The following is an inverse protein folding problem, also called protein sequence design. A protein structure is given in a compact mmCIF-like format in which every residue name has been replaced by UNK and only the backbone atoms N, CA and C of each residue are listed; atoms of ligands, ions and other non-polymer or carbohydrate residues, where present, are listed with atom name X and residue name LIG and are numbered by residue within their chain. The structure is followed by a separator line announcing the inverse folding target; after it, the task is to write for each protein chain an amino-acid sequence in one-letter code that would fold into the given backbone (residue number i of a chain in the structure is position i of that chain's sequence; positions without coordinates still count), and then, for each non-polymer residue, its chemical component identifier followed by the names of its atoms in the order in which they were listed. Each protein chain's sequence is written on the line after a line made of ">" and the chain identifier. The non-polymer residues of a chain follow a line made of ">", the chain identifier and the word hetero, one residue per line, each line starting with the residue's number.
data_IF_885319530107
#
_entry.id   IF_885319530107
#
_cell.length_a   1.000
_cell.length_b   1.000
_cell.length_c   1.000
_cell.angle_alpha   90.00
_cell.angle_beta   90.00
_cell.angle_gamma   90.00
#
_symmetry.space_group_name_H-M   'P 1'
#
loop_
_entity.id
_entity.type
_entity.pdbx_description
1 polymer ?
#
# COMPACT_ATOMS: atom_id res chain seq x y z
N UNK A 1 17.44 -3.53 16.52
CA UNK A 1 16.92 -2.19 15.49
C UNK A 1 15.52 -1.69 16.25
N UNK A 2 15.43 -0.42 16.53
CA UNK A 2 14.08 0.03 17.04
C UNK A 2 13.72 0.79 15.54
N UNK A 3 12.25 0.83 15.66
CA UNK A 3 11.69 0.78 13.87
C UNK A 3 12.02 2.56 13.92
N UNK A 4 12.06 3.01 12.59
CA UNK A 4 12.54 4.49 12.07
C UNK A 4 11.36 4.92 11.60
N UNK A 5 10.22 6.00 11.78
CA UNK A 5 9.21 6.14 11.56
C UNK A 5 9.40 7.46 10.76
N UNK A 6 10.94 7.75 10.65
CA UNK A 6 11.02 9.15 10.05
C UNK A 6 10.65 9.45 8.80
N UNK A 7 10.44 7.96 7.91
CA UNK A 7 10.61 8.18 6.22
C UNK A 7 9.13 8.17 5.85
N UNK A 8 9.60 8.75 4.69
CA UNK A 8 7.75 8.78 3.80
C UNK A 8 7.56 6.85 3.38
N UNK A 9 6.68 7.06 2.49
CA UNK A 9 6.08 5.83 1.84
C UNK A 9 6.61 5.65 0.75
N UNK A 10 7.56 6.36 0.14
CA UNK A 10 8.04 6.33 -0.98
C UNK A 10 9.06 4.74 -1.08
N UNK A 11 9.72 4.71 -0.66
CA UNK A 11 10.46 3.01 -0.98
C UNK A 11 9.66 2.02 -1.05
N UNK A 12 8.90 1.85 0.04
CA UNK A 12 7.80 0.64 -0.52
C UNK A 12 6.58 0.90 -1.45
N UNK A 13 6.15 1.90 -1.76
CA UNK A 13 5.69 1.74 -3.10
C UNK A 13 6.35 2.06 -4.23
N UNK A 14 8.02 2.48 -4.02
CA UNK A 14 8.57 2.20 -5.28
C UNK A 14 8.86 0.82 -5.55
N UNK A 15 9.30 -0.02 -4.40
CA UNK A 15 9.29 -1.29 -4.46
C UNK A 15 7.96 -2.38 -5.21
N UNK A 16 7.06 -1.86 -4.78
CA UNK A 16 5.64 -2.73 -5.09
C UNK A 16 5.83 -2.41 -6.71
N UNK A 17 5.61 -0.83 -7.28
CA UNK A 17 6.02 -0.55 -8.47
C UNK A 17 6.57 -1.01 -9.54
N UNK A 18 8.05 -1.31 -8.83
CA UNK A 18 9.30 -2.22 -9.23
C UNK A 18 8.58 -3.97 -10.23
N UNK A 19 8.18 -4.56 -8.51
CA UNK A 19 7.90 -5.54 -8.52
C UNK A 19 6.28 -6.34 -9.74
N UNK A 20 5.90 -5.01 -10.22
CA UNK A 20 4.48 -4.95 -11.03
C UNK A 20 5.04 -4.79 -12.51
N UNK A 21 6.41 -3.67 -12.80
CA UNK A 21 6.47 -3.77 -14.10
C UNK A 21 7.47 -5.01 -14.59
N UNK A 22 8.65 -5.65 -13.58
CA UNK A 22 9.07 -6.66 -14.06
C UNK A 22 8.67 -7.60 -14.44
N UNK A 23 7.19 -8.04 -14.04
CA UNK A 23 6.42 -9.25 -14.50
C UNK A 23 7.14 -10.24 -14.74
N UNK A 24 6.78 -10.71 -13.69
CA UNK A 24 6.60 -12.58 -12.94
C UNK A 24 6.95 -12.55 -11.77
N UNK A 25 5.56 -13.02 -11.08
CA UNK A 25 5.52 -13.85 -9.23
C UNK A 25 4.46 -12.54 -8.79
N UNK A 26 3.75 -13.47 -8.27
CA UNK A 26 3.36 -12.82 -6.99
C UNK A 26 3.94 -12.68 -6.14
N UNK A 27 3.50 -11.49 -5.29
CA UNK A 27 4.00 -10.84 -4.18
C UNK A 27 2.81 -10.58 -3.08
N UNK A 28 3.52 -10.85 -1.58
CA UNK A 28 2.04 -10.14 -0.65
C UNK A 28 2.66 -8.87 -0.01
N UNK A 29 2.01 -8.11 0.19
CA UNK A 29 1.98 -6.73 0.84
C UNK A 29 1.03 -6.75 2.16
N UNK A 30 1.84 -6.49 3.05
CA UNK A 30 0.86 -6.47 4.66
C UNK A 30 1.04 -5.12 5.00
N UNK A 31 0.05 -4.26 5.14
CA UNK A 31 -0.06 -3.04 5.60
C UNK A 31 -0.88 -3.05 7.08
N UNK A 32 0.46 -2.67 8.04
CA UNK A 32 -0.58 -2.49 9.50
C UNK A 32 -0.21 -0.95 9.97
N UNK A 33 -1.92 -0.72 10.07
CA UNK A 33 -1.53 0.86 10.71
C UNK A 33 -2.11 0.78 12.16
N UNK A 34 -1.02 1.06 12.72
CA UNK A 34 -0.88 1.60 14.20
C UNK A 34 -1.51 2.88 14.34
N UNK A 35 -2.68 3.10 14.78
CA UNK A 35 -3.54 3.75 15.60
C UNK A 35 -4.14 2.77 16.67
N UNK A 36 -3.44 2.24 17.47
CA UNK A 36 -3.56 0.99 18.43
C UNK A 36 -3.84 -0.23 18.18
N UNK A 37 -2.87 -0.75 16.53
CA UNK A 37 -2.50 -1.66 15.90
C UNK A 37 -4.02 -2.32 15.18
N UNK A 38 -4.96 -1.88 15.41
CA UNK A 38 -6.24 -2.16 15.23
C UNK A 38 -6.56 -2.34 14.00
N UNK A 39 -6.15 -2.11 12.58
CA UNK A 39 -6.41 -2.28 11.11
C UNK A 39 -4.92 -2.33 10.24
N UNK A 40 -5.09 -3.63 9.73
CA UNK A 40 -4.44 -4.52 9.45
C UNK A 40 -5.05 -4.86 7.59
N UNK A 41 -4.55 -4.38 6.61
CA UNK A 41 -4.63 -4.92 5.45
C UNK A 41 -3.36 -6.09 5.04
N UNK A 42 -4.35 -7.36 4.48
CA UNK A 42 -3.18 -8.25 4.11
C UNK A 42 -3.77 -8.11 2.56
N UNK A 43 -2.32 -7.95 1.41
CA UNK A 43 -2.82 -7.94 -0.01
C UNK A 43 -2.00 -9.22 -0.48
N UNK A 44 -2.87 -9.99 -1.50
CA UNK A 44 -1.94 -11.04 -2.08
C UNK A 44 -2.25 -10.16 -3.85
N UNK A 45 -1.16 -9.83 -4.23
CA UNK A 45 -0.71 -9.06 -5.73
C UNK A 45 -0.42 -10.06 -6.66
N UNK A 46 -1.58 -10.37 -7.66
CA UNK A 46 -1.07 -11.35 -8.78
C UNK A 46 -0.95 -10.22 -10.08
N UNK A 47 0.22 -10.66 -10.56
CA UNK A 47 0.57 -9.34 -11.55
C UNK A 47 0.62 -10.38 -13.28
N UNK A 48 -0.38 -9.67 -13.74
CA UNK A 48 -0.43 -10.62 -15.16
C UNK A 48 0.43 -9.81 -16.43
N UNK A 49 0.26 -10.48 -17.34
CA UNK A 49 0.95 -9.12 -18.73
C UNK A 49 0.26 -7.78 -18.61
N UNK A 50 -1.44 -7.71 -19.13
CA UNK A 50 -1.98 -6.34 -18.98
C UNK A 50 -2.72 -6.14 -17.63
N UNK A 51 -2.59 -7.05 -16.28
CA UNK A 51 -3.55 -6.70 -15.40
C UNK A 51 -2.62 -6.74 -13.95
N UNK A 52 -3.07 -5.98 -12.86
CA UNK A 52 -2.96 -6.60 -11.76
C UNK A 52 -4.60 -6.60 -10.68
N UNK A 53 -4.12 -7.75 -10.41
CA UNK A 53 -4.91 -8.53 -9.14
C UNK A 53 -4.92 -8.41 -7.81
N UNK A 54 -5.37 -7.89 -7.36
CA UNK A 54 -5.03 -7.96 -5.65
C UNK A 54 -6.55 -8.69 -4.60
N UNK A 55 -6.01 -9.41 -3.90
CA UNK A 55 -6.67 -9.62 -2.75
C UNK A 55 -6.54 -9.40 -2.08
N UNK A 56 -7.55 -8.85 -0.83
CA UNK A 56 -7.23 -8.63 -0.02
C UNK A 56 -7.90 -9.24 1.58
N UNK A 57 -7.27 -9.01 2.77
CA UNK A 57 -8.07 -9.98 4.01
C UNK A 57 -7.82 -8.42 4.71
N UNK A 58 -8.74 -7.86 5.41
CA UNK A 58 -8.89 -6.63 5.67
C UNK A 58 -9.28 -6.99 7.22
N UNK A 59 -8.70 -6.64 7.96
CA UNK A 59 -8.57 -6.70 9.68
C UNK A 59 -8.54 -5.40 10.44
N UNK A 60 -10.15 -5.40 10.93
CA UNK A 60 -9.92 -4.10 12.23
C UNK A 60 -10.88 -4.50 13.49
N UNK A 61 -9.42 -5.31 14.38
CA UNK A 61 -9.38 -5.29 15.56
C UNK A 61 -10.32 -4.50 16.45
N UNK A 62 -10.16 -2.87 16.05
CA UNK A 62 -10.49 -2.75 17.11
C UNK A 62 -12.20 -2.71 17.09
N UNK A 63 -13.33 -2.62 16.16
CA UNK A 63 -14.03 -3.01 15.90
C UNK A 63 -15.03 -4.77 15.57
N UNK A 64 -13.91 -5.45 16.20
CA UNK A 64 -13.66 -6.98 15.60
C UNK A 64 -14.43 -7.48 14.08
N UNK A 65 -14.36 -6.69 13.27
CA UNK A 65 -14.76 -6.80 12.02
C UNK A 65 -13.63 -7.05 10.64
N UNK A 66 -14.37 -8.49 9.85
CA UNK A 66 -13.28 -8.77 8.64
C UNK A 66 -13.70 -8.35 7.43
N UNK A 67 -12.98 -8.20 6.38
CA UNK A 67 -13.96 -8.11 4.93
C UNK A 67 -12.72 -8.24 4.26
N UNK A 68 -13.04 -9.23 3.13
CA UNK A 68 -12.23 -9.83 2.76
C UNK A 68 -12.86 -8.94 0.80
N UNK A 69 -12.08 -8.49 0.01
CA UNK A 69 -12.07 -7.83 -1.44
C UNK A 69 -11.22 -8.48 -2.27
N UNK A 70 -11.71 -8.13 -3.62
CA UNK A 70 -11.12 -8.35 -4.84
C UNK A 70 -11.20 -7.13 -5.76
N UNK A 71 -9.50 -7.13 -6.28
CA UNK A 71 -9.96 -5.93 -7.03
C UNK A 71 -9.11 -6.14 -8.22
N UNK A 72 -9.28 -5.79 -9.68
CA UNK A 72 -8.58 -5.87 -10.77
C UNK A 72 -8.47 -4.74 -11.35
N UNK A 73 -7.64 -4.55 -12.10
CA UNK A 73 -6.85 -3.44 -12.72
C UNK A 73 -6.01 -3.75 -13.97
N UNK A 74 -6.16 -2.46 -15.41
CA UNK A 74 -5.35 -2.48 -16.06
C UNK A 74 -3.89 -2.07 -15.58
N UNK A 75 -2.80 -3.16 -16.26
CA UNK A 75 -1.49 -2.91 -15.38
C UNK A 75 -1.20 -1.38 -15.55
N UNK A 76 -1.18 -0.36 -16.85
CA UNK A 76 -0.62 0.67 -16.41
C UNK A 76 -1.69 1.76 -15.80
N UNK A 77 -2.75 1.66 -15.54
CA UNK A 77 -3.51 2.25 -15.15
C UNK A 77 -3.19 2.38 -13.43
N UNK A 78 -2.87 0.94 -12.79
CA UNK A 78 -2.39 1.15 -11.54
C UNK A 78 -1.19 1.45 -11.48
N UNK A 79 0.00 1.20 -12.16
CA UNK A 79 0.98 2.46 -12.14
C UNK A 79 0.88 3.50 -12.03
N UNK A 80 0.34 4.29 -13.05
CA UNK A 80 -0.06 5.56 -12.90
C UNK A 80 -0.87 6.45 -11.06
N UNK A 81 -1.34 5.03 -10.76
CA UNK A 81 -1.77 5.36 -9.31
C UNK A 81 -0.87 5.54 -8.17
N UNK A 82 -0.30 4.61 -8.72
CA UNK A 82 1.23 4.34 -7.41
C UNK A 82 2.17 5.84 -8.09
N UNK A 83 2.37 6.00 -9.47
CA UNK A 83 3.27 7.38 -10.04
C UNK A 83 2.71 8.41 -9.16
N UNK A 84 1.42 8.51 -9.47
CA UNK A 84 0.79 9.35 -8.15
C UNK A 84 1.21 9.73 -6.96
N UNK A 85 0.86 8.69 -6.63
CA UNK A 85 1.39 9.07 -4.66
C UNK A 85 3.02 8.41 -4.36
N UNK A 86 3.53 8.01 -5.82
CA UNK A 86 5.12 8.23 -5.63
C UNK A 86 5.56 9.91 -5.35
N UNK A 87 4.90 10.66 -6.50
CA UNK A 87 5.39 11.89 -6.36
C UNK A 87 5.06 13.00 -5.29
N UNK A 88 4.32 12.11 -4.06
CA UNK A 88 3.92 13.33 -3.28
C UNK A 88 3.87 12.37 -1.45
N UNK A 89 5.06 11.45 -1.53
CA UNK A 89 4.95 10.35 -0.66
C UNK A 89 5.57 10.87 0.24
N UNK A 90 6.86 12.31 0.16
CA UNK A 90 7.06 13.00 0.91
C UNK A 90 6.06 13.82 1.58
N UNK A 91 5.40 14.59 0.91
CA UNK A 91 4.15 15.72 1.36
C UNK A 91 2.77 14.92 1.72
N UNK A 92 2.68 13.72 1.91
CA UNK A 92 1.90 12.78 2.41
C UNK A 92 1.03 13.80 4.10
N UNK A 93 -0.26 13.72 4.36
CA UNK A 93 -0.15 14.44 6.08
C UNK A 93 -0.11 13.54 6.77
N UNK A 94 0.89 14.04 7.92
CA UNK A 94 1.56 13.03 9.16
C UNK A 94 0.71 13.31 9.85
N UNK A 95 -0.34 12.32 10.01
CA UNK A 95 -1.50 12.44 11.60
C UNK A 95 -0.96 11.80 12.43
N UNK A 96 -0.97 12.57 13.64
CA UNK A 96 -0.69 12.20 14.80
C UNK A 96 -1.14 10.60 15.25
N UNK A 97 -0.07 10.08 16.29
CA UNK A 97 -0.85 8.79 16.51
C UNK A 97 -0.71 7.50 15.66
N UNK A 98 -0.62 8.01 14.30
CA UNK A 98 -0.62 7.20 13.26
C UNK A 98 0.62 6.60 13.04
N UNK A 99 0.55 5.53 12.50
CA UNK A 99 2.33 4.90 11.93
C UNK A 99 1.72 3.59 11.20
N UNK A 100 2.75 3.40 10.21
CA UNK A 100 2.15 2.24 9.11
C UNK A 100 3.45 1.55 9.00
N UNK A 101 3.18 0.39 9.29
CA UNK A 101 4.28 -1.02 9.84
C UNK A 101 3.96 -1.32 7.51
N UNK A 102 4.67 -1.26 6.79
CA UNK A 102 4.29 -1.87 5.75
C UNK A 102 5.87 -3.08 5.07
N UNK A 103 4.76 -4.52 5.40
CA UNK A 103 6.29 -5.54 4.74
C UNK A 103 5.54 -5.70 3.76
N UNK A 104 6.88 -6.17 2.89
CA UNK A 104 6.51 -6.63 1.66
C UNK A 104 7.16 -7.83 1.23
N UNK A 105 6.84 -8.95 0.96
CA UNK A 105 6.99 -10.42 0.51
C UNK A 105 6.95 -10.94 -0.58
N UNK A 106 8.76 -11.07 -1.19
CA UNK A 106 8.61 -11.40 -2.85
C UNK A 106 9.61 -12.48 -2.48
N UNK A 107 9.28 -13.89 -3.06
CA UNK A 107 9.50 -15.08 -2.73
C UNK A 107 10.05 -15.39 -1.72
N UNK A 108 11.26 -15.47 -1.34
CA UNK A 108 11.61 -16.26 0.05
C UNK A 108 12.42 -14.27 0.95
N UNK A 109 11.99 -13.01 0.35
CA UNK A 109 12.68 -12.15 1.06
C UNK A 109 11.51 -11.67 1.34
N UNK A 110 11.89 -10.66 2.78
CA UNK A 110 10.85 -9.74 3.59
C UNK A 110 12.09 -8.14 3.42
N UNK A 111 10.75 -7.34 3.38
CA UNK A 111 11.01 -6.11 3.36
C UNK A 111 10.40 -5.48 4.17
N UNK A 112 10.73 -4.75 5.11
CA UNK A 112 9.67 -3.75 6.00
C UNK A 112 10.20 -2.52 6.39
N UNK A 113 9.00 -1.52 6.32
CA UNK A 113 9.46 -0.16 6.55
C UNK A 113 8.59 0.16 7.50
N UNK A 114 8.51 1.18 7.47
CA UNK A 114 8.22 2.21 8.73
C UNK A 114 8.04 3.55 8.40
N UNK A 115 6.57 4.13 8.25
CA UNK A 115 6.44 5.04 7.84
C UNK A 115 5.15 5.92 8.35
N UNK A 116 5.12 7.31 8.61
CA UNK A 116 3.80 8.06 9.21
C UNK A 116 2.65 8.59 8.14
N UNK A 117 3.41 8.29 6.57
CA UNK A 117 2.98 9.04 5.64
C UNK A 117 2.61 7.65 4.51
N UNK A 118 2.24 6.97 5.04
CA UNK A 118 1.47 5.52 4.55
C UNK A 118 -0.02 5.61 4.21
N UNK A 119 -0.78 6.24 4.10
CA UNK A 119 -2.27 6.36 4.11
C UNK A 119 -2.81 6.64 2.86
N UNK A 120 -1.90 6.67 1.94
CA UNK A 120 -2.03 6.84 0.12
C UNK A 120 -1.90 5.26 -0.34
N UNK A 121 -0.94 4.93 0.08
CA UNK A 121 -0.63 3.24 -0.33
C UNK A 121 -1.47 2.30 0.17
N UNK A 122 -1.84 2.48 2.01
CA UNK A 122 -2.86 1.67 2.32
C UNK A 122 -4.12 1.91 1.30
N UNK A 123 -4.92 3.42 0.54
CA UNK A 123 -6.18 3.04 -0.18
C UNK A 123 -6.08 2.82 -1.13
N UNK A 124 -5.31 2.47 -1.67
CA UNK A 124 -4.58 2.20 -3.08
C UNK A 124 -4.99 0.37 -2.75
N UNK A 125 -4.06 0.20 -1.77
CA UNK A 125 -4.12 -1.30 -1.38
C UNK A 125 -5.28 -1.99 -1.21
N UNK A 126 -6.70 -0.97 -0.46
CA UNK A 126 -7.69 -1.26 0.55
C UNK A 126 -9.06 -1.21 -0.87
N UNK A 127 -8.59 0.07 -1.43
CA UNK A 127 -9.86 0.30 -2.25
C UNK A 127 -9.49 0.47 -3.54
N UNK A 128 -8.50 0.67 -3.89
CA UNK A 128 -8.33 0.91 -5.91
C UNK A 128 -7.96 2.04 -5.96
N UNK A 129 -7.69 3.13 -5.19
CA UNK A 129 -8.17 4.50 -5.56
C UNK A 129 -6.76 5.25 -4.71
N UNK A 130 -6.19 6.20 -5.39
CA UNK A 130 -5.41 7.59 -4.51
C UNK A 130 -6.68 8.22 -3.86
N UNK A 131 -6.17 8.55 -2.54
CA UNK A 131 -6.82 9.23 -1.90
C UNK A 131 -7.49 10.21 -2.39
N UNK A 132 -6.00 10.99 -3.44
CA UNK A 132 -6.20 12.27 -3.99
C UNK A 132 -7.48 12.43 -5.28
N UNK A 133 -8.58 12.21 -4.51
CA UNK A 133 -9.95 12.89 -5.39
C UNK A 133 -9.45 14.43 -6.03
N UNK A 134 -9.08 15.30 -7.24
CA UNK A 134 -9.52 15.66 -7.55
C UNK A 134 -8.73 17.41 -6.79
N UNK A 135 -7.85 17.82 -6.46
CA UNK A 135 -7.67 19.22 -6.30
C UNK A 135 -8.08 19.67 -8.15
N UNK A 136 -8.88 19.97 -8.38
CA UNK A 136 -9.17 20.66 -10.05
C UNK A 136 -8.99 21.82 -8.68
N UNK A 137 -7.74 22.19 -9.63
CA UNK A 137 -7.88 24.12 -9.83
C UNK A 137 -8.09 24.33 -11.01
N UNK A 138 -9.53 25.05 -10.81
CA UNK A 138 -10.28 26.27 -11.39
C UNK A 138 -9.26 26.85 -12.03
#
# INVERSE_FOLDING_TARGET
>A
MLADYSKSAYEPILLIKKQIEKMENEFNVEIKNSHGRNYIVYSKIDVGQDSVRIENDIHNNFYGTKRDTVMTFVKNDFIKLLDTELSQADSQIRIAGNYQDIKIIIADSTELFYTRQGLGIMTIMEKGKSNMTKSKNN
#
